data_IF_463961393853
#
_entry.id   IF_463961393853
#
_cell.length_a   1.000
_cell.length_b   1.000
_cell.length_c   1.000
_cell.angle_alpha   90.00
_cell.angle_beta   90.00
_cell.angle_gamma   90.00
#
_symmetry.space_group_name_H-M   'P 1'
#
loop_
_entity.id
_entity.type
_entity.pdbx_description
1 polymer ?
#
# COMPACT_ATOMS: atom_id res chain seq x y z
N UNK A 1 -6.46 10.08 4.45
CA UNK A 1 -5.86 11.54 4.81
C UNK A 1 -5.03 11.43 5.73
N UNK A 2 -3.84 12.20 5.83
CA UNK A 2 -2.86 11.94 6.20
C UNK A 2 -3.12 12.59 8.20
N UNK A 3 -2.22 12.10 8.96
CA UNK A 3 -2.57 11.58 10.33
C UNK A 3 -2.55 12.84 11.26
N UNK A 4 -1.85 14.09 10.37
CA UNK A 4 -1.97 15.64 10.59
C UNK A 4 -3.15 16.38 10.71
N UNK A 5 -3.93 15.53 9.86
CA UNK A 5 -5.41 16.68 9.59
C UNK A 5 -6.81 15.98 10.11
N UNK A 6 -7.86 17.25 9.68
CA UNK A 6 -8.82 16.29 11.04
C UNK A 6 -10.00 15.89 10.16
N UNK A 7 -10.12 14.65 10.49
CA UNK A 7 -11.00 13.68 9.74
C UNK A 7 -12.79 14.12 9.63
N UNK A 8 -13.16 14.55 10.29
CA UNK A 8 -14.42 15.12 10.89
C UNK A 8 -14.58 16.71 9.53
N UNK A 9 -13.84 17.25 9.29
CA UNK A 9 -13.31 18.28 8.43
C UNK A 9 -13.41 17.77 7.31
N UNK A 10 -12.62 17.27 7.22
CA UNK A 10 -12.55 16.28 5.81
C UNK A 10 -14.25 15.87 5.16
N UNK A 11 -14.65 14.93 6.40
CA UNK A 11 -15.54 14.34 6.32
C UNK A 11 -16.80 15.45 5.37
N UNK A 12 -16.46 16.47 6.40
CA UNK A 12 -17.65 17.65 6.05
C UNK A 12 -17.61 18.34 4.71
N UNK A 13 -16.46 18.24 4.21
CA UNK A 13 -15.87 19.29 2.89
C UNK A 13 -16.73 18.16 1.87
N UNK A 14 -16.04 16.93 2.18
CA UNK A 14 -16.12 15.54 1.03
C UNK A 14 -18.09 15.64 0.85
N UNK A 15 -19.27 15.58 2.60
CA UNK A 15 -20.05 15.98 2.41
C UNK A 15 -21.14 17.35 1.70
N UNK A 16 -20.69 18.10 1.62
CA UNK A 16 -20.84 19.33 1.35
C UNK A 16 -20.32 19.26 -0.69
N UNK A 17 -19.77 18.76 -0.72
CA UNK A 17 -19.49 18.35 -2.17
C UNK A 17 -20.98 17.34 -3.28
N UNK A 18 -21.01 16.34 -2.34
CA UNK A 18 -21.70 15.44 -2.17
C UNK A 18 -23.47 15.92 -2.18
N UNK A 19 -23.52 17.10 -0.99
CA UNK A 19 -24.98 17.05 -0.87
C UNK A 19 -25.77 18.02 -2.41
N UNK A 20 -25.00 18.75 -2.83
CA UNK A 20 -25.59 19.25 -3.92
C UNK A 20 -26.19 18.42 -5.73
N UNK A 21 -25.39 16.80 -5.43
CA UNK A 21 -25.87 16.05 -6.02
C UNK A 21 -27.19 15.00 -5.42
N UNK A 22 -27.68 15.16 -4.64
CA UNK A 22 -28.90 14.56 -3.93
C UNK A 22 -29.70 15.02 -3.70
N UNK A 23 -30.66 15.46 -4.86
CA UNK A 23 -32.01 15.81 -5.03
C UNK A 23 -31.91 16.91 -6.04
N UNK A 24 -31.12 17.18 -6.50
CA UNK A 24 -31.68 18.19 -7.97
C UNK A 24 -31.63 17.46 -8.92
N UNK A 25 -31.90 18.16 -10.08
CA UNK A 25 -32.18 17.88 -11.42
C UNK A 25 -30.89 17.34 -12.14
N UNK A 26 -30.78 16.29 -11.34
CA UNK A 26 -28.81 15.81 -12.09
C UNK A 26 -28.32 16.12 -13.49
N UNK A 27 -29.33 16.18 -14.49
CA UNK A 27 -29.51 16.53 -15.73
C UNK A 27 -28.28 17.66 -16.05
N UNK A 28 -28.37 18.66 -15.12
CA UNK A 28 -26.87 19.74 -15.62
C UNK A 28 -25.66 19.68 -14.89
N UNK A 29 -25.39 18.54 -14.03
CA UNK A 29 -24.11 18.00 -13.37
C UNK A 29 -23.49 17.24 -14.16
N UNK A 30 -22.27 17.42 -14.44
CA UNK A 30 -21.31 17.09 -14.97
C UNK A 30 -20.15 16.17 -14.15
N UNK A 31 -19.92 14.72 -14.02
CA UNK A 31 -19.77 13.43 -13.03
C UNK A 31 -18.04 14.22 -13.30
N UNK A 32 -17.55 14.82 -14.33
CA UNK A 32 -16.43 15.34 -14.50
C UNK A 32 -16.22 16.30 -13.79
N UNK A 33 -17.02 16.96 -13.10
CA UNK A 33 -16.56 18.52 -12.42
C UNK A 33 -16.76 18.15 -10.69
N UNK A 34 -17.51 17.39 -11.19
CA UNK A 34 -17.66 16.28 -9.21
C UNK A 34 -16.16 15.79 -9.35
N UNK A 35 -16.13 14.91 -9.85
CA UNK A 35 -14.67 14.26 -9.44
C UNK A 35 -13.61 15.66 -9.26
N UNK A 36 -13.59 16.52 -10.36
CA UNK A 36 -12.36 17.96 -10.04
C UNK A 36 -12.77 17.98 -8.48
N UNK A 37 -13.89 18.31 -8.36
CA UNK A 37 -14.45 18.79 -6.84
C UNK A 37 -13.76 18.42 -5.74
N UNK A 38 -13.97 17.22 -5.87
CA UNK A 38 -13.74 15.65 -4.64
C UNK A 38 -12.23 16.10 -4.72
N UNK A 39 -11.12 16.21 -6.20
CA UNK A 39 -9.88 15.70 -5.67
C UNK A 39 -9.43 16.92 -5.00
N UNK A 40 -10.05 18.28 -5.91
CA UNK A 40 -9.56 19.65 -5.09
C UNK A 40 -9.79 19.68 -3.59
N UNK A 41 -10.80 19.17 -3.16
CA UNK A 41 -11.01 19.10 -1.56
C UNK A 41 -10.12 18.20 -0.82
N UNK A 42 -9.51 16.82 -1.50
CA UNK A 42 -8.65 16.01 -0.92
C UNK A 42 -7.21 16.44 -0.90
N UNK A 43 -6.81 17.14 -2.38
CA UNK A 43 -5.54 18.11 -2.07
C UNK A 43 -5.80 19.22 -1.17
N UNK A 44 -6.64 20.05 -0.75
CA UNK A 44 -6.65 20.39 0.50
C UNK A 44 -6.17 19.82 1.60
N UNK A 45 -6.49 19.17 2.15
CA UNK A 45 -6.37 17.91 3.06
C UNK A 45 -4.89 17.36 2.89
N UNK A 46 -3.92 18.23 1.90
CA UNK A 46 -2.70 17.24 1.80
C UNK A 46 -2.34 15.92 1.47
N UNK A 47 -3.41 15.36 0.85
CA UNK A 47 -3.51 14.56 -0.45
C UNK A 47 -3.23 14.54 -1.67
N UNK A 48 -1.61 14.12 -2.16
CA UNK A 48 -1.13 15.06 -3.27
C UNK A 48 -2.75 13.96 -4.52
N UNK A 49 -3.19 15.01 -5.27
CA UNK A 49 -3.45 14.36 -7.03
C UNK A 49 -2.76 13.32 -7.36
N UNK A 50 -3.12 12.08 -7.08
CA UNK A 50 -2.30 10.93 -8.46
C UNK A 50 -2.51 10.88 -9.86
N UNK A 51 -1.64 11.05 -10.55
CA UNK A 51 -1.64 11.08 -12.11
C UNK A 51 -2.81 9.88 -12.74
N UNK A 52 -2.91 8.93 -11.85
CA UNK A 52 -4.15 8.09 -12.27
C UNK A 52 -5.50 8.33 -12.00
N UNK A 53 -5.35 9.39 -11.25
CA UNK A 53 -6.79 10.25 -11.21
C UNK A 53 -7.22 11.14 -12.27
N UNK A 54 -6.54 11.93 -12.68
CA UNK A 54 -5.96 13.25 -13.69
C UNK A 54 -6.72 12.10 -14.95
N UNK A 55 -6.13 10.91 -14.87
CA UNK A 55 -6.39 9.87 -16.27
C UNK A 55 -8.34 9.88 -16.19
N UNK A 56 -8.92 8.62 -14.87
CA UNK A 56 -10.06 8.48 -14.60
C UNK A 56 -10.91 9.89 -15.10
N UNK A 57 -10.77 10.98 -14.75
CA UNK A 57 -11.28 11.95 -15.12
C UNK A 57 -11.63 12.52 -16.39
N UNK A 58 -9.89 12.48 -17.02
CA UNK A 58 -10.30 12.31 -18.83
C UNK A 58 -11.46 11.62 -19.26
N UNK A 59 -11.15 10.19 -18.82
CA UNK A 59 -12.12 8.94 -19.10
C UNK A 59 -13.65 9.36 -19.07
N UNK A 60 -13.69 10.05 -17.61
CA UNK A 60 -15.05 10.64 -17.47
C UNK A 60 -15.43 11.87 -18.06
N UNK A 61 -15.23 12.83 -18.30
CA UNK A 61 -15.52 13.41 -19.14
C UNK A 61 -15.47 13.41 -20.87
N UNK A 62 -15.12 12.32 -21.15
CA UNK A 62 -14.77 11.52 -22.68
C UNK A 62 -16.59 10.92 -22.86
N UNK A 63 -16.81 10.08 -21.34
CA UNK A 63 -18.07 9.34 -21.44
C UNK A 63 -19.05 9.91 -20.96
N UNK A 64 -19.15 10.98 -20.59
CA UNK A 64 -19.95 12.18 -20.34
C UNK A 64 -20.44 13.03 -21.52
N UNK A 65 -19.49 13.39 -22.45
CA UNK A 65 -19.36 14.09 -23.95
C UNK A 65 -20.21 12.65 -24.85
N UNK A 66 -19.82 11.61 -24.90
CA UNK A 66 -20.21 10.76 -25.45
C UNK A 66 -21.75 10.22 -25.26
N UNK A 67 -21.74 10.43 -24.17
CA UNK A 67 -24.00 10.21 -23.20
C UNK A 67 -24.75 11.60 -23.49
N UNK A 68 -24.19 12.81 -23.61
CA UNK A 68 -24.46 14.04 -23.69
C UNK A 68 -25.12 14.11 -25.55
N UNK A 69 -24.26 13.57 -26.54
CA UNK A 69 -23.89 13.70 -27.87
C UNK A 69 -25.32 12.98 -27.97
N UNK A 70 -25.55 11.59 -27.64
CA UNK A 70 -26.82 10.78 -27.84
C UNK A 70 -28.03 11.40 -27.06
N UNK A 71 -27.72 11.91 -25.99
CA UNK A 71 -29.11 13.06 -24.76
C UNK A 71 -28.85 13.68 -24.07
N UNK A 72 -28.91 15.10 -24.57
CA UNK A 72 -29.10 16.43 -24.57
C UNK A 72 -29.20 16.23 -22.98
N UNK A 73 -30.21 15.36 -22.32
CA UNK A 73 -30.67 15.37 -21.12
C UNK A 73 -30.93 14.09 -20.30
N UNK A 74 -29.70 13.07 -20.86
CA UNK A 74 -29.29 12.04 -19.49
C UNK A 74 -29.11 12.74 -18.28
N UNK A 75 -29.15 11.44 -17.37
CA UNK A 75 -28.68 12.10 -16.14
C UNK A 75 -27.88 11.16 -15.49
N UNK A 76 -26.90 11.13 -15.79
CA UNK A 76 -25.70 10.34 -15.57
C UNK A 76 -25.23 9.73 -14.30
N UNK A 77 -25.67 10.58 -12.76
CA UNK A 77 -26.32 9.55 -11.49
C UNK A 77 -27.34 8.64 -11.88
N UNK A 78 -28.37 8.96 -12.42
CA UNK A 78 -29.40 8.14 -12.53
C UNK A 78 -28.97 6.97 -13.40
N UNK A 79 -28.10 7.20 -14.07
CA UNK A 79 -27.58 6.18 -15.15
C UNK A 79 -26.46 4.82 -14.45
N UNK A 80 -25.87 5.58 -13.23
CA UNK A 80 -24.91 5.14 -12.69
C UNK A 80 -25.09 4.62 -11.03
N UNK A 81 -26.38 5.46 -10.55
CA UNK A 81 -26.87 4.47 -9.21
C UNK A 81 -26.89 2.91 -9.23
N UNK A 82 -27.34 2.07 -9.96
CA UNK A 82 -27.55 0.99 -9.97
C UNK A 82 -26.26 -0.04 -9.88
N UNK A 83 -25.39 0.65 -10.49
CA UNK A 83 -24.52 -0.19 -10.54
C UNK A 83 -23.06 0.33 -9.16
N UNK A 84 -23.41 1.61 -8.64
CA UNK A 84 -23.04 2.13 -6.93
C UNK A 84 -23.44 1.31 -6.03
N UNK A 85 -25.19 1.10 -6.26
CA UNK A 85 -25.94 0.37 -5.08
C UNK A 85 -25.26 -1.40 -5.43
N UNK A 86 -24.96 -1.85 -6.55
CA UNK A 86 -24.86 -3.25 -6.66
C UNK A 86 -22.90 -3.10 -6.31
N UNK A 87 -22.30 -2.32 -6.33
CA UNK A 87 -21.29 -2.22 -5.56
C UNK A 87 -20.73 -2.66 -4.25
N UNK A 88 -21.57 -1.21 -3.84
CA UNK A 88 -21.84 -1.42 -2.30
C UNK A 88 -22.51 -2.54 -1.27
N UNK A 89 -22.98 -2.74 -1.76
CA UNK A 89 -24.20 -4.61 -1.80
C UNK A 89 -22.95 -5.47 -1.59
N UNK A 90 -22.24 -5.43 -2.58
CA UNK A 90 -21.47 -6.84 -2.74
C UNK A 90 -19.74 -6.51 -2.08
N UNK A 91 -19.79 -5.20 -1.95
CA UNK A 91 -18.27 -5.07 -1.39
C UNK A 91 -18.24 -4.32 0.24
N UNK A 92 -19.12 -3.58 0.85
CA UNK A 92 -18.93 -3.30 1.95
C UNK A 92 -20.47 -3.55 2.67
N UNK A 93 -20.92 -4.29 2.19
CA UNK A 93 -22.10 -4.67 2.56
C UNK A 93 -22.46 -6.29 3.62
N UNK A 94 -23.12 -6.39 4.58
CA UNK A 94 -22.84 -7.71 5.49
C UNK A 94 -22.63 -8.95 4.72
N UNK A 95 -23.04 -9.19 3.56
CA UNK A 95 -22.99 -10.07 2.89
C UNK A 95 -21.40 -10.27 2.64
N UNK A 96 -20.60 -9.51 1.81
CA UNK A 96 -19.42 -9.13 2.18
C UNK A 96 -18.12 -9.41 3.42
N UNK A 97 -19.01 -8.69 4.20
CA UNK A 97 -18.22 -9.20 5.92
C UNK A 97 -18.14 -10.84 6.42
N UNK A 98 -19.80 -11.06 5.77
CA UNK A 98 -19.68 -12.46 6.47
C UNK A 98 -18.28 -13.35 5.47
N UNK A 99 -18.26 -13.04 4.22
CA UNK A 99 -17.55 -14.06 3.00
C UNK A 99 -16.40 -13.56 3.97
N UNK A 100 -15.99 -12.46 4.01
CA UNK A 100 -14.84 -11.99 4.70
C UNK A 100 -14.35 -12.53 6.18
N UNK A 101 -14.91 -12.78 7.01
CA UNK A 101 -15.32 -13.28 7.95
C UNK A 101 -14.57 -14.92 7.77
N UNK A 102 -15.63 -15.56 6.85
CA UNK A 102 -15.53 -17.00 6.42
C UNK A 102 -14.16 -17.38 5.70
N UNK A 103 -14.06 -16.73 4.83
CA UNK A 103 -12.77 -16.87 4.32
C UNK A 103 -10.82 -16.72 5.61
N UNK A 104 -11.49 -15.73 6.58
CA UNK A 104 -10.42 -15.37 7.42
C UNK A 104 -10.46 -16.85 8.09
N UNK A 105 -11.69 -16.98 8.76
CA UNK A 105 -11.65 -18.45 9.73
C UNK A 105 -11.43 -19.75 8.86
N UNK A 106 -11.13 -19.80 7.79
CA UNK A 106 -10.91 -21.06 6.65
C UNK A 106 -9.09 -20.70 6.83
N UNK A 107 -8.76 -19.61 6.75
CA UNK A 107 -7.13 -19.47 6.55
C UNK A 107 -6.58 -19.81 8.43
N UNK A 108 -7.31 -19.50 9.05
CA UNK A 108 -7.07 -19.93 10.66
C UNK A 108 -7.60 -20.90 10.90
N UNK A 109 -8.50 -21.92 10.48
CA UNK A 109 -8.50 -23.41 10.66
C UNK A 109 -7.69 -24.13 9.95
N UNK A 110 -7.37 -23.64 8.66
CA UNK A 110 -5.69 -24.24 7.96
C UNK A 110 -4.78 -23.92 8.16
N UNK A 111 -4.59 -23.04 8.98
CA UNK A 111 -3.01 -22.41 9.69
C UNK A 111 -2.74 -22.71 10.74
N UNK A 112 -3.59 -22.07 11.66
CA UNK A 112 -3.63 -21.75 13.20
C UNK A 112 -2.80 -22.88 14.06
N UNK A 113 -3.25 -24.08 13.64
CA UNK A 113 -2.71 -25.48 14.11
C UNK A 113 -0.92 -25.77 13.80
N UNK A 114 -0.54 -25.00 12.50
CA UNK A 114 0.78 -25.29 12.16
C UNK A 114 1.36 -23.48 12.84
N UNK A 115 0.43 -22.48 12.83
CA UNK A 115 1.23 -21.21 13.20
C UNK A 115 2.71 -21.35 15.17
N UNK A 116 2.12 -22.07 15.31
CA UNK A 116 2.89 -22.31 16.88
C UNK A 116 4.44 -22.76 16.60
N UNK A 117 4.20 -23.80 15.49
CA UNK A 117 5.53 -24.54 14.67
C UNK A 117 6.24 -23.65 14.04
N UNK A 118 5.44 -22.98 13.35
CA UNK A 118 6.41 -21.56 12.62
C UNK A 118 7.22 -20.66 13.13
N UNK A 119 6.18 -20.20 14.54
CA UNK A 119 6.78 -19.55 15.32
C UNK A 119 7.90 -19.47 15.92
N UNK A 120 7.81 -20.75 16.69
CA UNK A 120 8.95 -21.52 17.38
C UNK A 120 9.91 -21.83 16.72
N UNK A 121 9.78 -22.06 15.66
CA UNK A 121 11.13 -22.32 14.11
C UNK A 121 11.68 -20.88 13.97
N UNK A 122 11.20 -19.60 13.81
CA UNK A 122 11.49 -18.41 13.33
C UNK A 122 12.05 -18.31 14.64
N UNK A 123 11.56 -18.43 15.71
CA UNK A 123 11.98 -17.23 17.12
C UNK A 123 13.43 -18.80 17.52
N UNK A 124 13.54 -19.66 17.22
CA UNK A 124 14.35 -20.42 17.40
C UNK A 124 15.54 -20.47 16.33
N UNK A 125 15.26 -20.02 15.39
CA UNK A 125 16.34 -19.49 14.38
C UNK A 125 16.91 -18.43 14.90
N UNK A 126 15.94 -17.37 15.56
CA UNK A 126 16.62 -16.07 15.42
C UNK A 126 17.78 -16.19 16.95
N UNK A 127 16.79 -17.16 17.84
CA UNK A 127 17.84 -16.98 19.47
C UNK A 127 19.21 -17.82 19.02
N UNK A 128 18.86 -19.34 17.79
CA UNK A 128 20.44 -19.39 17.75
C UNK A 128 21.47 -18.40 17.01
N UNK A 129 20.74 -17.59 15.77
CA UNK A 129 21.45 -16.44 15.27
C UNK A 129 22.12 -15.66 16.42
N UNK A 130 21.25 -14.97 17.42
CA UNK A 130 21.97 -14.24 18.69
C UNK A 130 22.06 -15.06 19.40
N UNK A 131 23.03 -16.15 19.22
CA UNK A 131 23.08 -16.61 20.82
C UNK A 131 24.51 -17.90 20.83
N UNK A 132 25.69 -17.99 20.08
CA UNK A 132 26.95 -18.41 20.11
C UNK A 132 27.95 -17.21 19.99
N UNK A 133 28.77 -17.59 21.00
CA UNK A 133 29.66 -17.01 21.28
C UNK A 133 31.12 -17.73 20.84
N UNK A 134 31.26 -17.59 19.54
CA UNK A 134 32.44 -17.82 18.87
C UNK A 134 33.47 -18.18 20.53
N UNK A 135 33.78 -19.77 20.52
CA UNK A 135 34.39 -20.27 21.84
C UNK A 135 35.75 -19.77 21.41
N UNK A 136 36.64 -18.45 21.54
CA UNK A 136 37.69 -18.32 21.28
C UNK A 136 38.72 -19.17 21.56
N UNK A 137 38.93 -20.48 20.58
CA UNK A 137 40.20 -21.20 21.35
C UNK A 137 41.15 -20.57 21.45
N UNK A 138 42.13 -20.40 22.58
CA UNK A 138 43.40 -20.27 23.11
C UNK A 138 44.18 -21.23 22.31
N UNK A 139 44.28 -21.20 21.02
CA UNK A 139 45.76 -21.75 20.69
C UNK A 139 47.08 -20.44 20.48
N UNK A 140 47.72 -20.60 20.92
CA UNK A 140 49.40 -20.11 21.30
C UNK A 140 49.51 -19.44 19.71
N UNK A 141 49.79 -18.12 20.00
CA UNK A 141 49.42 -17.27 18.82
C UNK A 141 51.17 -17.10 18.56
N UNK A 142 52.18 -18.36 18.87
CA UNK A 142 53.74 -17.81 18.70
C UNK A 142 54.15 -18.45 17.00
N UNK A 143 52.93 -19.87 16.44
CA UNK A 143 53.44 -20.05 15.04
C UNK A 143 53.21 -18.93 14.21
N UNK A 144 51.84 -18.01 14.54
CA UNK A 144 51.34 -17.39 13.35
C UNK A 144 52.68 -15.69 13.00
N UNK A 145 53.12 -15.45 14.19
CA UNK A 145 54.33 -14.25 14.11
C UNK A 145 55.50 -14.65 13.69
N UNK A 146 56.23 -16.21 13.47
CA UNK A 146 57.32 -16.50 12.91
C UNK A 146 57.20 -16.79 10.77
N UNK A 147 55.86 -17.01 10.70
CA UNK A 147 55.21 -17.14 9.04
C UNK A 147 55.53 -15.73 8.73
N UNK A 148 55.33 -14.70 9.35
CA UNK A 148 55.23 -13.59 8.56
C UNK A 148 56.53 -12.72 8.97
N UNK A 149 57.29 -12.77 9.73
CA UNK A 149 58.84 -12.40 9.64
C UNK A 149 59.82 -12.77 9.00
N UNK A 150 59.60 -14.43 8.54
CA UNK A 150 60.34 -14.65 7.69
C UNK A 150 59.71 -14.36 5.49
N UNK A 151 58.72 -14.38 5.60
CA UNK A 151 58.37 -13.46 4.39
C UNK A 151 58.67 -12.27 3.89
N UNK A 152 58.80 -11.27 5.46
CA UNK A 152 59.06 -9.62 4.60
C UNK A 152 60.65 -9.38 4.57
N UNK A 153 61.75 -10.81 5.03
CA UNK A 153 62.93 -10.37 5.14
C UNK A 153 63.53 -10.82 3.44
N UNK A 154 62.76 -11.85 2.85
CA UNK A 154 62.95 -12.44 1.17
C UNK A 154 62.47 -11.46 0.54
N UNK A 155 61.87 -10.39 0.62
CA UNK A 155 61.37 -9.93 -0.42
C UNK A 155 61.97 -8.86 -0.58
N UNK A 156 62.59 -8.16 0.53
CA UNK A 156 63.17 -6.94 0.54
C UNK A 156 64.88 -7.43 -0.29
N UNK A 157 65.20 -8.11 -0.15
CA UNK A 157 66.59 -8.99 -0.31
C UNK A 157 66.30 -8.61 -2.22
N UNK A 158 65.59 -9.45 -2.79
CA UNK A 158 65.28 -9.46 -4.42
C UNK A 158 64.97 -7.88 -4.63
N UNK A 159 64.63 -7.11 -4.32
CA UNK A 159 63.88 -6.07 -4.64
C UNK A 159 65.40 -5.46 -5.02
N UNK A 160 66.73 -5.28 -4.31
CA UNK A 160 67.62 -4.34 -4.56
C UNK A 160 69.11 -4.88 -5.34
N UNK A 161 69.10 -5.81 -6.59
CA UNK A 161 70.01 -6.58 -7.00
C UNK A 161 69.50 -6.96 -8.38
N UNK A 162 68.41 -6.12 -9.52
CA UNK A 162 67.50 -5.75 -10.54
C UNK A 162 67.53 -4.34 -10.65
#
# INVERSE_FOLDING_TARGET
VPATQDVEEFARALRAVGEPIFGMDATQISMGRLLNHLFEVTERFGMETRTELILLQRTMVVVEGVARSLDPRINIWQVAKPVVEGYIRDSIGPLAVLNDLKNTLAVVARFGPRLPGIVEQALMKQATAGGAPEKKSKRPLIFGALLAIIGAGLGAAIALNL
#
